data_IF_582192644207
#
_entry.id   IF_582192644207
#
_cell.length_a   1.000
_cell.length_b   1.000
_cell.length_c   1.000
_cell.angle_alpha   90.00
_cell.angle_beta   90.00
_cell.angle_gamma   90.00
#
_symmetry.space_group_name_H-M   'P 1'
#
loop_
_entity.id
_entity.type
_entity.pdbx_description
1 polymer ?
#
# COMPACT_ATOMS: atom_id res chain seq x y z
N UNK A 1 -20.82 -6.08 -1.60
CA UNK A 1 -21.36 -8.12 -2.39
C UNK A 1 -20.61 -8.05 -3.55
N UNK A 2 -19.46 -8.44 -3.94
CA UNK A 2 -19.02 -9.48 -5.24
C UNK A 2 -18.79 -10.77 -4.97
N UNK A 3 -19.49 -11.33 -6.06
CA UNK A 3 -19.23 -12.93 -5.31
C UNK A 3 -18.75 -13.94 -6.35
N UNK A 4 -18.17 -13.39 -7.19
CA UNK A 4 -17.15 -14.03 -8.03
C UNK A 4 -15.94 -14.25 -8.37
N UNK A 5 -14.92 -13.54 -6.86
CA UNK A 5 -13.35 -13.88 -7.26
C UNK A 5 -12.49 -14.58 -5.72
N UNK A 6 -13.44 -15.42 -5.00
CA UNK A 6 -12.72 -15.98 -4.00
C UNK A 6 -11.71 -15.32 -3.39
N UNK A 7 -11.61 -13.99 -3.21
CA UNK A 7 -10.50 -12.58 -2.49
C UNK A 7 -10.86 -12.93 -0.92
N UNK A 8 -12.42 -13.01 -0.97
CA UNK A 8 -12.62 -13.40 0.45
C UNK A 8 -11.93 -14.57 0.95
N UNK A 9 -11.28 -15.59 0.45
CA UNK A 9 -10.66 -16.81 1.04
C UNK A 9 -9.71 -16.40 1.81
N UNK A 10 -8.77 -15.37 2.01
CA UNK A 10 -7.60 -14.73 2.40
C UNK A 10 -7.56 -13.50 3.26
N UNK A 11 -7.61 -13.54 4.52
CA UNK A 11 -8.13 -12.09 5.61
C UNK A 11 -6.98 -11.05 4.97
N UNK A 12 -5.83 -11.78 4.70
CA UNK A 12 -4.68 -10.23 4.85
C UNK A 12 -4.59 -9.42 3.12
N UNK A 13 -5.18 -10.48 2.38
CA UNK A 13 -5.31 -9.62 0.94
C UNK A 13 -6.43 -9.07 0.78
N UNK A 14 -8.12 -9.71 1.55
CA UNK A 14 -8.70 -8.40 1.96
C UNK A 14 -8.73 -7.32 2.76
N UNK A 15 -8.00 -7.22 3.84
CA UNK A 15 -7.62 -6.02 4.62
C UNK A 15 -6.09 -5.59 3.87
N UNK A 16 -5.56 -5.67 2.83
CA UNK A 16 -4.80 -4.91 2.22
C UNK A 16 -5.48 -3.68 0.98
N UNK A 17 -6.11 -4.77 0.56
CA UNK A 17 -7.08 -3.93 -0.53
C UNK A 17 -8.32 -3.12 -0.03
N UNK A 18 -8.32 -3.35 1.16
CA UNK A 18 -9.21 -1.84 2.03
C UNK A 18 -8.35 -1.01 2.72
N UNK A 19 -7.07 -1.37 2.79
CA UNK A 19 -6.27 -0.26 3.34
C UNK A 19 -5.86 0.38 2.01
N UNK A 20 -6.07 0.03 0.87
CA UNK A 20 -5.66 0.35 -0.26
C UNK A 20 -6.19 1.70 -0.55
N UNK A 21 -8.34 1.50 -0.69
CA UNK A 21 -8.83 2.65 -0.89
C UNK A 21 -8.75 3.50 0.06
N UNK A 22 -8.29 3.31 1.70
CA UNK A 22 -8.10 4.46 2.40
C UNK A 22 -6.89 5.43 1.94
N UNK A 23 -5.95 4.76 1.74
CA UNK A 23 -4.85 5.34 1.10
C UNK A 23 -4.97 5.82 0.16
N UNK A 24 -5.67 5.57 -1.01
CA UNK A 24 -5.93 6.35 -2.59
C UNK A 24 -7.06 7.32 -2.11
N UNK A 25 -8.17 7.60 -1.01
CA UNK A 25 -8.87 8.06 -0.94
C UNK A 25 -8.41 9.11 -0.18
N UNK A 26 -7.33 9.37 0.33
CA UNK A 26 -6.33 10.31 1.48
C UNK A 26 -5.65 10.82 0.73
N UNK A 27 -4.91 10.16 -0.13
CA UNK A 27 -3.85 10.76 -1.44
C UNK A 27 -4.65 11.38 -2.39
N UNK A 28 -5.88 11.53 -2.67
CA UNK A 28 -6.71 12.16 -3.47
C UNK A 28 -6.87 13.78 -2.65
N UNK A 29 -7.72 13.32 -1.56
CA UNK A 29 -7.67 14.91 -0.73
C UNK A 29 -6.11 15.79 -0.64
N UNK A 30 -5.20 14.99 -0.66
CA UNK A 30 -3.74 15.57 -0.44
C UNK A 30 -3.56 16.55 -1.68
N UNK A 31 -4.01 15.95 -2.93
CA UNK A 31 -3.65 16.00 -3.93
C UNK A 31 -4.78 17.58 -4.82
N UNK A 32 -5.47 17.11 -4.33
CA UNK A 32 -6.93 18.62 -4.41
C UNK A 32 -6.37 19.60 -3.49
N UNK A 33 -5.60 19.38 -1.98
CA UNK A 33 -5.75 20.23 -1.42
C UNK A 33 -4.30 20.90 -1.96
N UNK A 34 -2.96 20.60 -2.89
CA UNK A 34 -1.74 20.79 -3.24
C UNK A 34 -2.39 22.08 -4.26
N UNK A 35 -3.44 21.49 -5.24
CA UNK A 35 -3.84 21.94 -6.24
C UNK A 35 -5.22 23.45 -6.25
N UNK A 36 -5.71 23.20 -5.07
CA UNK A 36 -6.47 24.21 -4.58
C UNK A 36 -5.32 25.30 -3.78
N UNK A 37 -4.02 24.79 -3.81
CA UNK A 37 -3.35 26.25 -3.23
C UNK A 37 -3.58 26.84 -1.23
N UNK A 38 -4.10 24.91 -0.46
CA UNK A 38 -4.49 25.32 0.58
C UNK A 38 -3.20 25.62 1.30
N UNK A 39 -3.19 26.25 2.22
CA UNK A 39 -2.09 26.86 3.36
C UNK A 39 -1.22 25.50 3.52
N UNK A 40 0.62 26.01 3.50
CA UNK A 40 1.39 24.45 3.83
C UNK A 40 1.31 23.40 5.01
N UNK A 41 0.84 24.50 6.09
CA UNK A 41 0.61 23.42 7.42
C UNK A 41 -0.33 22.55 7.02
N UNK A 42 -1.37 22.79 6.45
CA UNK A 42 -2.39 21.91 5.54
C UNK A 42 -2.45 20.91 4.73
N UNK A 43 -1.21 20.98 3.97
CA UNK A 43 -0.39 20.08 3.71
C UNK A 43 0.12 19.17 3.70
N UNK A 44 0.84 19.46 4.65
CA UNK A 44 1.86 18.93 5.70
C UNK A 44 1.06 18.00 6.76
N UNK A 45 -0.13 18.45 7.35
CA UNK A 45 -0.84 17.50 8.13
C UNK A 45 -1.02 16.73 7.29
N UNK A 46 -1.80 16.66 5.70
CA UNK A 46 -2.20 15.38 5.02
C UNK A 46 -1.45 14.89 4.59
N UNK A 47 0.00 15.24 4.51
CA UNK A 47 1.14 14.14 3.91
C UNK A 47 1.23 13.15 5.16
N UNK A 48 1.33 13.92 6.71
CA UNK A 48 1.23 12.68 7.73
C UNK A 48 0.44 11.78 7.83
N UNK A 49 -0.84 12.38 7.23
CA UNK A 49 -2.17 11.07 7.07
C UNK A 49 -1.60 10.68 6.13
N UNK A 50 -1.27 10.56 5.03
CA UNK A 50 -1.17 9.71 3.93
C UNK A 50 0.56 8.63 4.31
N UNK A 51 1.04 9.02 5.22
CA UNK A 51 2.18 8.44 5.92
C UNK A 51 1.56 7.43 6.54
N UNK A 52 0.87 8.13 7.38
CA UNK A 52 0.33 7.13 8.75
C UNK A 52 -0.33 6.14 8.15
N UNK A 53 -0.65 6.19 7.34
CA UNK A 53 -2.06 5.24 6.39
C UNK A 53 -0.68 3.77 6.05
N UNK A 54 0.13 4.35 4.89
CA UNK A 54 1.17 3.66 4.13
C UNK A 54 2.45 3.14 4.97
N UNK A 55 2.32 4.10 5.86
CA UNK A 55 4.04 3.07 6.16
C UNK A 55 3.80 1.88 6.67
N UNK A 56 2.81 1.56 7.82
CA UNK A 56 2.24 0.60 8.75
C UNK A 56 1.58 -0.77 7.71
N UNK A 57 1.08 -0.37 6.41
CA UNK A 57 0.82 -1.27 5.61
C UNK A 57 1.83 -1.95 4.68
N UNK A 58 2.72 -0.92 3.63
CA UNK A 58 4.49 -1.31 3.08
C UNK A 58 4.61 -2.26 3.93
N UNK A 59 4.94 -1.75 5.30
CA UNK A 59 5.20 -2.99 6.57
C UNK A 59 5.12 -4.21 6.45
N UNK A 60 3.81 -4.33 6.41
CA UNK A 60 3.09 -5.30 6.68
C UNK A 60 3.15 -6.44 5.60
N UNK A 61 3.04 -6.07 4.21
CA UNK A 61 3.16 -6.73 2.83
C UNK A 61 4.85 -7.54 2.91
N UNK A 62 5.70 -6.02 3.76
CA UNK A 62 7.18 -6.47 3.32
C UNK A 62 7.47 -7.68 4.48
N UNK A 63 7.10 -7.81 5.65
CA UNK A 63 7.28 -8.67 6.18
C UNK A 63 6.77 -9.55 6.12
N UNK A 64 5.02 -9.74 6.11
CA UNK A 64 4.21 -11.27 5.53
C UNK A 64 4.43 -11.23 4.50
N UNK A 65 3.43 -11.41 3.23
CA UNK A 65 2.91 -11.73 2.52
C UNK A 65 4.35 -11.91 1.28
N UNK A 66 5.02 -10.37 1.07
CA UNK A 66 6.52 -10.82 0.41
C UNK A 66 7.50 -11.19 0.78
N UNK A 67 7.69 -11.33 2.38
CA UNK A 67 8.96 -11.91 2.93
C UNK A 67 8.28 -13.79 2.63
N UNK A 68 7.28 -14.26 2.17
CA UNK A 68 6.75 -15.72 1.49
C UNK A 68 7.09 -15.71 0.53
N UNK A 69 6.56 -14.72 -0.22
CA UNK A 69 6.78 -15.12 -1.59
C UNK A 69 8.35 -14.89 -2.04
N UNK A 70 8.78 -13.87 -1.69
CA UNK A 70 10.65 -13.55 -2.05
C UNK A 70 11.30 -14.86 -1.94
N UNK A 71 10.99 -16.12 -1.09
CA UNK A 71 11.33 -17.98 -1.35
C UNK A 71 11.46 -18.46 -2.40
N UNK A 72 10.02 -18.14 -3.36
CA UNK A 72 10.25 -18.51 -4.40
C UNK A 72 10.74 -17.71 -5.71
N UNK A 73 11.43 -17.98 -6.63
CA UNK A 73 11.97 -17.40 -7.54
C UNK A 73 11.09 -16.58 -8.63
N UNK A 74 10.08 -17.21 -8.90
CA UNK A 74 9.16 -16.85 -9.43
C UNK A 74 8.64 -15.25 -9.67
N UNK A 75 8.95 -14.92 -8.24
CA UNK A 75 8.15 -13.92 -7.68
C UNK A 75 9.19 -12.90 -6.63
N UNK A 76 10.50 -13.30 -6.47
CA UNK A 76 11.58 -12.63 -6.08
C UNK A 76 11.68 -11.41 -6.68
N UNK A 77 11.94 -11.21 -8.21
CA UNK A 77 12.19 -9.69 -9.05
C UNK A 77 10.81 -8.92 -8.77
N UNK A 78 9.78 -9.63 -8.96
CA UNK A 78 8.95 -8.82 -8.93
C UNK A 78 8.29 -7.91 -7.22
N UNK A 79 9.04 -8.92 -6.20
CA UNK A 79 8.50 -8.59 -4.94
C UNK A 79 9.49 -7.17 -4.70
N UNK A 80 11.12 -7.25 -5.21
CA UNK A 80 12.14 -6.35 -4.89
C UNK A 80 11.46 -5.46 -5.42
N UNK A 81 11.07 -5.32 -6.98
CA UNK A 81 10.73 -4.09 -7.61
C UNK A 81 9.48 -2.99 -7.13
N UNK A 82 8.66 -4.15 -6.30
CA UNK A 82 7.59 -3.41 -5.24
C UNK A 82 8.01 -3.03 -4.12
N UNK A 83 8.94 -3.58 -3.25
CA UNK A 83 9.98 -2.79 -1.99
C UNK A 83 10.31 -1.55 -2.66
N UNK A 84 11.11 -1.31 -3.77
CA UNK A 84 11.68 -0.57 -4.18
C UNK A 84 10.80 0.82 -4.35
N UNK A 85 9.53 0.01 -4.95
CA UNK A 85 8.23 1.86 -5.19
C UNK A 85 7.85 1.52 -4.02
N UNK A 86 7.75 1.13 -2.70
CA UNK A 86 7.59 1.95 -1.40
C UNK A 86 8.45 3.06 -1.09
N UNK A 87 9.81 2.54 -1.46
CA UNK A 87 11.00 3.51 -1.02
C UNK A 87 10.18 4.82 -2.04
N UNK A 88 10.12 5.06 -3.19
CA UNK A 88 10.10 6.07 -4.19
C UNK A 88 8.73 6.54 -3.40
N UNK A 89 7.63 5.64 -3.17
CA UNK A 89 6.50 6.93 -2.28
C UNK A 89 7.05 7.17 -1.34
N UNK A 90 7.75 6.89 -0.43
CA UNK A 90 8.23 7.26 0.75
C UNK A 90 9.01 8.77 0.66
N UNK A 91 9.80 8.57 -0.13
CA UNK A 91 10.74 9.53 -0.96
C UNK A 91 10.35 10.93 -0.97
N UNK A 92 8.88 10.77 -1.90
CA UNK A 92 8.11 11.41 -2.54
C UNK A 92 7.30 12.29 -1.58
N UNK A 93 6.41 11.21 -0.61
CA UNK A 93 5.76 12.13 0.06
C UNK A 93 7.08 12.86 1.35
N UNK A 94 7.93 12.75 1.20
CA UNK A 94 9.17 13.34 2.19
C UNK A 94 9.47 14.73 1.23
N UNK A 95 9.43 14.56 0.14
CA UNK A 95 9.54 15.91 -0.77
C UNK A 95 8.32 16.80 -0.42
N UNK A 96 7.14 16.20 -0.77
CA UNK A 96 5.80 16.89 -0.93
C UNK A 96 5.78 17.89 1.20
N UNK A 97 6.21 16.85 1.80
CA UNK A 97 6.75 17.60 3.40
C UNK A 97 7.72 18.69 3.47
N UNK A 98 8.66 18.48 2.67
CA UNK A 98 9.92 19.60 2.53
C UNK A 98 9.15 20.39 1.60
N UNK A 99 8.42 20.86 0.87
CA UNK A 99 7.56 21.99 0.53
C UNK A 99 7.37 21.36 -1.22
N UNK A 100 7.93 20.78 -1.72
CA UNK A 100 7.76 19.98 -3.16
C UNK A 100 6.43 20.02 -3.67
N UNK A 101 6.02 20.77 -3.62
CA UNK A 101 4.37 20.26 -4.09
C UNK A 101 4.39 20.30 -5.30
N UNK A 102 5.69 19.93 -6.53
CA UNK A 102 5.65 19.88 -7.70
C UNK A 102 5.61 18.39 -8.19
N UNK A 103 5.62 17.64 -7.14
CA UNK A 103 5.71 16.33 -6.68
C UNK A 103 4.34 14.92 -6.69
N UNK A 104 3.44 16.15 -6.31
CA UNK A 104 2.15 15.35 -5.90
C UNK A 104 0.95 14.60 -7.06
N UNK A 105 1.94 15.22 -8.52
CA UNK A 105 0.38 14.53 -9.53
C UNK A 105 1.27 13.05 -9.75
N UNK A 106 2.62 13.27 -9.65
CA UNK A 106 3.91 11.90 -9.75
C UNK A 106 3.73 11.07 -8.73
N UNK A 107 3.28 11.39 -7.27
CA UNK A 107 2.84 10.79 -6.08
C UNK A 107 1.56 9.48 -6.41
N UNK A 108 0.52 10.44 -6.30
CA UNK A 108 -0.94 10.27 -6.67
C UNK A 108 -0.69 9.25 -8.10
N UNK A 109 -0.09 9.26 -9.16
CA UNK A 109 0.33 8.50 -10.53
C UNK A 109 0.80 6.92 -9.97
N UNK A 110 1.98 7.17 -9.04
CA UNK A 110 2.80 5.84 -8.76
C UNK A 110 2.14 5.11 -7.94
N UNK A 111 1.65 5.83 -6.59
CA UNK A 111 0.65 4.88 -5.90
C UNK A 111 -0.35 4.15 -6.78
N UNK A 112 -1.05 4.98 -7.25
CA UNK A 112 -2.28 3.84 -8.10
C UNK A 112 -1.35 3.23 -8.81
N UNK A 113 -0.44 3.30 -9.56
CA UNK A 113 0.27 2.04 -10.49
C UNK A 113 0.67 0.79 -9.24
N UNK A 114 1.52 1.18 -8.72
CA UNK A 114 1.65 0.16 -7.52
C UNK A 114 0.90 -0.17 -6.87
N UNK A 115 -0.74 0.00 -6.43
CA UNK A 115 -1.77 -0.66 -5.75
C UNK A 115 -2.35 -1.03 -7.62
N UNK A 116 -2.19 -1.39 -7.93
CA UNK A 116 -2.52 -1.64 -9.23
C UNK A 116 -1.59 -3.04 -10.05
N UNK A 117 -0.61 -3.25 -9.78
CA UNK A 117 0.48 -4.09 -9.52
C UNK A 117 0.26 -4.97 -8.76
N UNK A 118 -0.08 -4.75 -7.69
CA UNK A 118 -0.35 -5.61 -6.43
C UNK A 118 -1.64 -6.31 -6.37
N UNK A 119 -3.32 -5.78 -6.70
CA UNK A 119 -4.56 -6.23 -6.38
C UNK A 119 -4.62 -6.90 -8.18
N UNK A 120 -3.98 -6.52 -9.18
CA UNK A 120 -4.31 -6.98 -10.40
C UNK A 120 -3.28 -8.02 -10.58
N UNK A 121 -2.19 -7.84 -10.29
CA UNK A 121 -0.52 -8.81 -10.33
C UNK A 121 -0.61 -9.55 -9.30
N UNK A 122 0.34 -9.16 -8.47
CA UNK A 122 0.72 -9.83 -7.26
C UNK A 122 -0.20 -10.87 -6.56
N UNK A 123 -1.18 -10.19 -6.00
CA UNK A 123 -2.19 -10.93 -4.88
C UNK A 123 -3.02 -11.81 -6.11
N UNK A 124 -3.01 -11.70 -6.83
CA UNK A 124 -4.12 -12.48 -7.81
C UNK A 124 -3.40 -13.89 -7.84
N UNK A 125 -1.69 -13.93 -8.49
CA UNK A 125 -0.66 -14.87 -8.32
C UNK A 125 -0.53 -15.20 -7.25
N UNK A 126 -0.27 -14.80 -6.17
CA UNK A 126 -0.16 -15.73 -4.71
C UNK A 126 -1.39 -15.95 -4.58
N UNK A 127 -2.21 -15.96 -4.56
CA UNK A 127 -3.81 -16.74 -4.04
C UNK A 127 -4.03 -18.44 -4.87
N UNK A 128 -2.60 -18.20 -5.96
CA UNK A 128 -2.59 -18.96 -7.05
C UNK A 128 -1.10 -20.13 -6.35
N UNK A 129 -0.41 -19.45 -6.20
CA UNK A 129 0.80 -20.10 -6.22
C UNK A 129 0.89 -20.31 -5.16
N UNK A 130 0.77 -19.88 -4.03
CA UNK A 130 0.70 -20.24 -2.42
C UNK A 130 -0.03 -21.39 -2.19
N UNK A 131 0.80 -22.10 -0.85
CA UNK A 131 0.16 -23.39 -0.61
C UNK A 131 -0.86 -22.76 0.30
N UNK A 132 -1.70 -23.75 1.25
CA UNK A 132 -1.78 -23.40 2.99
C UNK A 132 -1.11 -23.22 3.76
N UNK A 133 -0.07 -24.37 4.12
CA UNK A 133 1.33 -23.79 4.33
C UNK A 133 1.72 -22.11 4.62
N UNK A 134 1.70 -21.48 3.61
CA UNK A 134 2.64 -20.77 3.14
C UNK A 134 1.40 -19.60 3.48
N UNK A 135 0.31 -19.67 3.59
CA UNK A 135 -0.74 -18.69 4.16
C UNK A 135 -0.48 -18.56 5.11
N UNK A 136 -0.57 -19.49 6.58
CA UNK A 136 -0.54 -19.65 7.66
C UNK A 136 0.61 -18.95 8.04
N UNK A 137 2.05 -18.94 7.48
CA UNK A 137 3.06 -18.62 7.76
C UNK A 137 3.00 -16.85 7.57
N UNK A 138 2.20 -16.74 6.40
CA UNK A 138 1.97 -14.99 6.10
C UNK A 138 1.01 -14.15 7.08
N UNK A 139 -0.12 -15.36 7.72
CA UNK A 139 -0.93 -14.44 8.86
C UNK A 139 0.27 -14.68 9.70
N UNK A 140 0.59 -15.28 10.22
CA UNK A 140 1.52 -15.49 12.08
C UNK A 140 3.19 -14.33 11.25
N UNK A 141 3.40 -14.13 10.15
CA UNK A 141 4.00 -12.77 10.31
C UNK A 141 3.62 -11.46 9.93
N UNK A 142 2.45 -11.45 9.48
CA UNK A 142 1.80 -10.11 9.14
C UNK A 142 1.46 -9.48 10.47
N UNK A 143 1.99 -8.15 10.98
CA UNK A 143 1.13 -7.71 11.76
C UNK A 143 -0.09 -7.17 12.16
N UNK A 144 -0.99 -7.13 12.98
CA UNK A 144 -2.20 -7.26 13.12
C UNK A 144 -2.41 -5.58 12.84
N UNK A 145 -3.98 -5.53 11.86
CA UNK A 145 -4.21 -3.95 11.78
C UNK A 145 -3.92 -3.09 12.73
N UNK A 146 -3.91 -1.88 12.80
CA UNK A 146 -3.93 -0.77 13.43
C UNK A 146 -5.57 -0.49 13.68
N UNK A 147 -6.02 -0.82 14.82
CA UNK A 147 -7.22 -0.25 15.30
C UNK A 147 -7.59 1.24 14.82
N UNK A 148 -8.48 1.19 13.96
CA UNK A 148 -8.37 2.80 14.05
C UNK A 148 -8.97 3.39 15.53
N UNK A 149 -8.55 3.92 16.29
CA UNK A 149 -9.04 4.78 17.47
C UNK A 149 -10.11 5.41 16.97
N UNK A 150 -11.45 5.32 17.06
CA UNK A 150 -12.30 5.96 16.52
C UNK A 150 -12.37 7.39 17.80
N UNK A 151 -12.20 8.23 17.07
CA UNK A 151 -12.04 9.67 17.82
C UNK A 151 -13.18 10.25 16.79
#
# INVERSE_FOLDING_TARGET
>A
MCTYCGCETFEVVGRFTAEHVEVIDTAGLLRRAVHDGVPPEQVVALVDLVRGLLDPHTRAEEVGLFAVLREDETFADRVEGLCAEHEQLDAQLSALRAGDHSVVDRLYADLREHIHKEENGLFPAAAVGLSAQDWERVDALTPAPRHRAHR
#
